data_IF_105112796006
#
_entry.id   IF_105112796006
#
_cell.length_a   1.000
_cell.length_b   1.000
_cell.length_c   1.000
_cell.angle_alpha   90.00
_cell.angle_beta   90.00
_cell.angle_gamma   90.00
#
_symmetry.space_group_name_H-M   'P 1'
#
loop_
_entity.id
_entity.type
_entity.pdbx_description
1 polymer ?
#
# COMPACT_ATOMS: atom_id res chain seq x y z
N UNK A 1 7.31 -11.56 12.95
CA UNK A 1 8.11 -12.36 13.39
C UNK A 1 9.10 -12.48 12.13
N UNK A 2 8.58 -12.54 11.20
CA UNK A 2 9.51 -12.68 9.89
C UNK A 2 10.71 -11.53 9.20
N UNK A 3 10.28 -10.89 9.89
CA UNK A 3 10.57 -9.35 9.07
C UNK A 3 11.61 -8.57 10.16
N UNK A 4 11.10 -8.87 11.43
CA UNK A 4 12.02 -8.24 12.86
C UNK A 4 11.35 -7.96 13.64
N UNK A 5 10.06 -7.20 13.08
CA UNK A 5 8.91 -6.12 14.35
C UNK A 5 8.73 -7.04 15.57
N UNK A 6 8.40 -7.85 15.64
CA UNK A 6 7.86 -8.56 16.77
C UNK A 6 9.19 -8.85 17.29
N UNK A 7 10.64 -9.00 17.21
CA UNK A 7 11.84 -8.66 17.76
C UNK A 7 12.33 -7.77 18.39
N UNK A 8 12.04 -6.45 17.72
CA UNK A 8 12.36 -5.37 17.70
C UNK A 8 11.69 -5.06 18.82
N UNK A 9 10.71 -5.37 19.06
CA UNK A 9 9.67 -4.63 20.11
C UNK A 9 9.86 -5.64 21.44
N UNK A 10 9.75 -6.94 21.38
CA UNK A 10 10.64 -7.43 22.41
C UNK A 10 11.56 -6.86 22.81
N UNK A 11 12.67 -6.69 21.90
CA UNK A 11 14.03 -6.36 22.34
C UNK A 11 13.94 -4.99 23.64
N UNK A 12 13.44 -4.47 22.50
CA UNK A 12 12.93 -2.60 23.52
C UNK A 12 12.25 -2.51 24.61
N UNK A 13 11.02 -3.12 24.71
CA UNK A 13 10.35 -3.34 25.21
C UNK A 13 9.36 -4.44 26.01
N UNK A 14 8.55 -5.13 26.02
CA UNK A 14 7.93 -6.53 26.32
C UNK A 14 6.54 -6.73 25.20
N UNK A 15 6.07 -8.48 25.68
CA UNK A 15 4.96 -8.55 25.28
C UNK A 15 3.75 -7.74 25.61
N UNK A 16 3.59 -6.97 26.19
CA UNK A 16 1.74 -6.05 26.35
C UNK A 16 2.07 -4.82 25.43
N UNK A 17 3.30 -4.25 25.57
CA UNK A 17 3.36 -3.42 24.10
C UNK A 17 3.40 -3.84 23.00
N UNK A 18 3.97 -5.09 22.31
CA UNK A 18 3.87 -5.89 21.42
C UNK A 18 2.20 -5.74 20.90
N UNK A 19 1.52 -6.89 22.35
CA UNK A 19 -0.03 -6.78 21.76
C UNK A 19 -0.76 -5.48 22.06
N UNK A 20 -0.26 -4.16 22.14
CA UNK A 20 -0.84 -3.20 22.32
C UNK A 20 -0.46 -2.47 20.54
N UNK A 21 0.39 -2.84 19.89
CA UNK A 21 0.70 -2.44 18.50
C UNK A 21 -0.24 -3.69 17.56
N UNK A 22 -0.79 -4.69 18.38
CA UNK A 22 -1.21 -5.54 16.94
C UNK A 22 -2.68 -4.84 17.41
N UNK A 23 -3.31 -4.61 18.34
CA UNK A 23 -4.52 -3.53 19.26
C UNK A 23 -4.82 -2.56 17.92
N UNK A 24 -3.41 -1.76 17.88
CA UNK A 24 -3.58 -0.49 16.92
C UNK A 24 -3.78 -0.75 15.72
N UNK A 25 -3.00 -1.96 15.43
CA UNK A 25 -2.78 -2.24 13.69
C UNK A 25 -4.38 -2.46 13.43
N UNK A 26 -5.05 -3.21 14.03
CA UNK A 26 -6.10 -3.62 13.63
C UNK A 26 -7.62 -2.79 13.63
N UNK A 27 -6.81 -1.21 13.90
CA UNK A 27 -7.71 -0.51 13.92
C UNK A 27 -8.05 0.33 12.69
N UNK A 28 -6.53 0.29 12.18
CA UNK A 28 -6.00 1.16 11.39
C UNK A 28 -6.64 1.00 9.91
N UNK A 29 -7.50 2.07 9.00
CA UNK A 29 -8.42 2.06 7.93
C UNK A 29 -7.81 1.10 6.70
N UNK A 30 -8.30 0.15 5.89
CA UNK A 30 -7.91 -0.57 5.00
C UNK A 30 -7.73 0.32 3.84
N UNK A 31 -8.85 1.41 3.32
CA UNK A 31 -8.15 2.57 2.61
C UNK A 31 -9.41 3.50 2.88
N UNK A 32 -8.58 4.75 2.29
CA UNK A 32 -9.65 5.71 2.31
C UNK A 32 -9.62 6.44 0.70
N UNK A 33 -10.42 7.74 0.67
CA UNK A 33 -11.03 8.32 -0.67
C UNK A 33 -10.83 9.53 -0.29
N UNK A 34 -10.21 10.11 -1.24
CA UNK A 34 -10.10 11.56 -1.43
C UNK A 34 -10.75 11.94 -2.04
N UNK A 35 -11.56 12.94 -1.84
CA UNK A 35 -12.50 14.06 -2.28
C UNK A 35 -13.75 13.48 -3.25
N UNK A 36 -13.76 12.12 -2.75
CA UNK A 36 -14.71 11.14 -3.21
C UNK A 36 -14.16 10.65 -5.07
N UNK A 37 -13.18 10.87 -5.25
CA UNK A 37 -12.25 10.97 -6.58
C UNK A 37 -10.98 9.77 -6.74
N UNK A 38 -10.46 9.89 -5.30
CA UNK A 38 -8.92 9.00 -5.28
C UNK A 38 -9.59 7.79 -4.51
N UNK A 39 -9.52 6.62 -4.89
CA UNK A 39 -8.73 5.55 -3.60
C UNK A 39 -7.64 5.27 -3.53
N UNK A 40 -7.70 5.36 -2.45
CA UNK A 40 -6.22 4.99 -1.80
C UNK A 40 -6.11 3.38 -0.89
N UNK A 41 -5.61 2.82 -1.08
CA UNK A 41 -5.26 1.70 -0.54
C UNK A 41 -3.49 1.17 -0.72
N UNK A 42 -3.31 -0.09 0.59
CA UNK A 42 -2.35 -0.82 0.65
C UNK A 42 -1.68 -1.65 -0.86
N UNK A 43 -2.80 -2.11 -0.62
CA UNK A 43 -2.09 -3.54 -2.06
C UNK A 43 -2.99 -3.09 -3.40
N UNK A 44 -4.43 -3.82 -3.30
CA UNK A 44 -5.05 -3.65 -4.43
C UNK A 44 -6.60 -3.78 -4.27
N UNK A 45 -7.04 -4.19 -5.24
CA UNK A 45 -8.25 -4.23 -6.27
C UNK A 45 -8.98 -5.78 -5.43
N UNK A 46 -10.15 -6.23 -5.69
CA UNK A 46 -10.58 -7.17 -4.85
C UNK A 46 -10.99 -8.55 -6.26
N UNK A 47 -10.76 -9.46 -5.66
CA UNK A 47 -11.03 -10.38 -6.25
C UNK A 47 -13.03 -10.61 -7.07
N UNK A 48 -13.49 -9.54 -6.37
CA UNK A 48 -14.84 -9.44 -6.75
C UNK A 48 -15.60 -8.08 -7.54
N UNK A 49 -15.61 -8.13 -8.95
CA UNK A 49 -16.40 -7.56 -9.25
C UNK A 49 -17.03 -6.19 -8.92
N UNK A 50 -17.72 -6.94 -8.38
CA UNK A 50 -19.22 -6.24 -7.75
C UNK A 50 -18.79 -5.40 -6.46
N UNK A 51 -17.75 -4.77 -5.84
CA UNK A 51 -16.97 -4.31 -4.94
C UNK A 51 -17.42 -2.86 -4.89
N UNK A 52 -18.20 -2.32 -3.66
CA UNK A 52 -18.47 -0.97 -3.54
C UNK A 52 -17.77 -0.23 -2.47
N UNK A 53 -17.43 1.14 -2.80
CA UNK A 53 -16.89 1.83 -1.31
C UNK A 53 -17.64 0.98 -0.08
N UNK A 54 -19.17 1.05 -0.30
CA UNK A 54 -19.58 0.52 0.88
C UNK A 54 -19.77 -0.60 1.75
N UNK A 55 -18.80 -1.69 0.88
CA UNK A 55 -18.47 -3.01 0.82
C UNK A 55 -16.99 -2.56 1.71
N UNK A 56 -16.32 -2.16 1.17
CA UNK A 56 -14.65 -1.83 1.55
C UNK A 56 -15.22 -1.07 2.97
N UNK A 57 -16.26 0.08 3.45
CA UNK A 57 -16.70 0.34 4.78
C UNK A 57 -17.34 -0.44 5.77
N UNK A 58 -18.06 -1.53 5.37
CA UNK A 58 -18.72 -2.70 6.43
C UNK A 58 -17.50 -4.02 6.31
N UNK A 59 -16.47 -4.03 5.99
CA UNK A 59 -15.51 -4.63 6.14
C UNK A 59 -15.19 -4.76 7.92
N UNK A 60 -15.38 -6.05 8.49
CA UNK A 60 -15.18 -6.04 9.69
C UNK A 60 -13.55 -6.35 9.57
N UNK A 61 -12.62 -5.06 10.05
CA UNK A 61 -11.48 -4.83 10.08
C UNK A 61 -10.24 -4.78 11.08
N UNK A 62 -11.19 -5.16 12.26
CA UNK A 62 -10.61 -4.91 14.00
C UNK A 62 -10.24 -6.36 13.90
N UNK A 63 -9.62 -7.39 13.16
CA UNK A 63 -8.77 -8.54 13.49
C UNK A 63 -7.39 -8.85 12.63
N UNK A 64 -6.79 -9.82 12.45
CA UNK A 64 -5.51 -9.98 11.87
C UNK A 64 -6.34 -9.85 10.71
N UNK A 65 -5.62 -10.00 9.57
CA UNK A 65 -5.97 -9.95 7.92
C UNK A 65 -5.96 -11.74 7.68
N UNK A 66 -6.92 -12.09 7.07
CA UNK A 66 -7.42 -13.07 6.87
C UNK A 66 -6.66 -13.63 5.09
N UNK A 67 -7.14 -14.79 5.26
CA UNK A 67 -6.19 -15.27 4.25
C UNK A 67 -7.05 -15.21 2.50
N UNK A 68 -8.12 -14.88 2.46
CA UNK A 68 -8.53 -14.49 1.41
C UNK A 68 -10.15 -13.63 2.13
N UNK A 69 -10.62 -13.16 0.98
CA UNK A 69 -11.54 -11.90 0.48
C UNK A 69 -11.01 -10.87 0.93
N UNK A 70 -12.18 -10.03 0.80
CA UNK A 70 -12.06 -8.25 0.46
C UNK A 70 -10.94 -7.83 1.45
N UNK A 71 -10.88 -7.69 2.87
CA UNK A 71 -9.83 -7.64 3.28
C UNK A 71 -8.57 -7.97 2.35
N UNK A 72 -8.89 -9.44 2.48
CA UNK A 72 -6.85 -9.84 2.36
C UNK A 72 -6.43 -8.69 0.83
N UNK A 73 -7.60 -9.14 -0.22
CA UNK A 73 -7.25 -8.46 -1.91
C UNK A 73 -6.78 -6.98 -1.50
N UNK A 74 -7.22 -5.87 -0.70
CA UNK A 74 -7.13 -4.33 -0.48
C UNK A 74 -5.75 -4.76 0.65
N UNK A 75 -5.21 -5.52 1.02
CA UNK A 75 -3.97 -5.58 1.55
C UNK A 75 -2.71 -6.03 1.01
N UNK A 76 -3.08 -7.33 0.05
CA UNK A 76 -2.30 -8.03 -1.05
C UNK A 76 -2.33 -7.65 -2.27
N UNK A 77 -2.87 -7.88 -2.89
CA UNK A 77 -3.09 -7.63 -4.58
C UNK A 77 -2.80 -6.55 -4.50
N UNK A 78 -1.86 -7.37 -6.00
CA UNK A 78 -0.99 -6.34 -7.19
C UNK A 78 -1.60 -5.95 -8.12
N UNK A 79 -0.85 -5.38 -8.62
CA UNK A 79 -1.57 -4.32 -10.57
C UNK A 79 -0.59 -5.40 -11.28
N UNK A 80 -1.17 -5.81 -12.91
CA UNK A 80 -0.90 -6.61 -13.82
C UNK A 80 -0.92 -5.74 -15.18
N UNK A 81 -0.36 -6.07 -16.17
CA UNK A 81 0.03 -5.08 -17.12
C UNK A 81 -1.37 -5.71 -18.47
N UNK A 82 -1.26 -7.28 -18.30
CA UNK A 82 -2.40 -7.68 -18.71
C UNK A 82 -3.78 -7.83 -18.09
N UNK A 83 -5.05 -7.58 -18.68
CA UNK A 83 -6.14 -7.58 -18.34
C UNK A 83 -6.75 -9.02 -17.76
N UNK A 84 -7.55 -8.89 -16.93
CA UNK A 84 -8.05 -9.72 -16.09
C UNK A 84 -7.56 -10.28 -14.76
N UNK A 85 -7.65 -11.34 -14.36
CA UNK A 85 -6.79 -11.54 -13.07
C UNK A 85 -6.38 -13.11 -13.25
N UNK A 86 -5.24 -13.09 -12.11
CA UNK A 86 -4.17 -14.27 -11.77
C UNK A 86 -3.85 -14.52 -10.65
N UNK A 87 -3.25 -15.64 -10.34
CA UNK A 87 -2.53 -15.75 -9.19
C UNK A 87 -1.78 -14.83 -9.03
N UNK A 88 -1.38 -14.52 -7.41
CA UNK A 88 -0.80 -13.24 -6.97
C UNK A 88 0.92 -14.50 -6.32
N UNK A 89 2.03 -14.13 -6.91
CA UNK A 89 3.25 -14.40 -6.40
C UNK A 89 3.11 -14.53 -5.43
N UNK A 90 2.67 -14.04 -4.69
CA UNK A 90 2.98 -13.93 -2.74
C UNK A 90 2.17 -15.43 -2.28
N UNK A 91 1.14 -15.66 -3.09
CA UNK A 91 0.63 -16.99 -2.47
C UNK A 91 -0.64 -16.39 -1.64
N UNK A 92 -0.75 -15.02 -1.51
CA UNK A 92 -2.41 -14.68 -1.34
C UNK A 92 -2.65 -13.28 -1.72
N UNK A 93 -3.71 -12.93 -1.70
CA UNK A 93 -4.24 -11.72 -2.92
C UNK A 93 -4.21 -12.41 -4.36
N UNK A 94 -4.51 -11.53 -5.31
CA UNK A 94 -4.42 -11.82 -6.87
C UNK A 94 -3.41 -10.66 -7.65
N UNK A 95 -3.40 -11.06 -8.78
CA UNK A 95 -2.83 -9.83 -10.01
C UNK A 95 -4.03 -9.30 -10.55
N UNK A 96 -4.63 -8.30 -10.76
CA UNK A 96 -5.44 -7.53 -11.52
C UNK A 96 -5.04 -6.50 -12.67
N UNK A 97 -5.99 -6.84 -13.96
CA UNK A 97 -4.97 -5.78 -14.91
C UNK A 97 -6.29 -4.44 -14.94
N UNK A 98 -6.07 -3.94 -16.06
CA UNK A 98 -6.50 -2.57 -16.43
C UNK A 98 -8.16 -2.70 -16.51
N UNK A 99 -8.30 -3.51 -16.95
CA UNK A 99 -9.91 -4.18 -17.28
C UNK A 99 -10.86 -3.84 -15.73
N UNK A 100 -10.26 -4.46 -14.84
CA UNK A 100 -10.46 -4.28 -13.04
C UNK A 100 -10.65 -3.18 -12.97
N UNK A 101 -9.73 -2.32 -12.81
CA UNK A 101 -9.33 -1.26 -12.40
C UNK A 101 -10.15 -0.32 -12.61
N UNK A 102 -10.24 0.25 -14.19
CA UNK A 102 -11.58 0.74 -14.81
C UNK A 102 -12.71 0.19 -14.46
N UNK A 103 -13.00 -1.00 -14.04
CA UNK A 103 -14.45 -1.73 -13.62
C UNK A 103 -14.85 -0.88 -12.05
N UNK A 104 -13.78 -1.00 -11.25
CA UNK A 104 -14.48 -0.54 -9.85
C UNK A 104 -14.05 1.08 -9.91
N UNK A 105 -13.11 1.82 -10.79
CA UNK A 105 -13.04 2.95 -10.91
C UNK A 105 -14.75 3.56 -11.81
N UNK A 106 -15.16 3.23 -12.82
CA UNK A 106 -16.85 3.30 -13.24
C UNK A 106 -17.78 3.11 -12.27
N UNK A 107 -17.81 1.73 -11.69
CA UNK A 107 -18.60 1.53 -10.70
C UNK A 107 -18.80 2.54 -9.28
N UNK A 108 -17.37 3.18 -8.92
CA UNK A 108 -17.84 4.04 -8.01
C UNK A 108 -17.82 5.59 -8.00
N UNK A 109 -17.95 5.77 -9.11
CA UNK A 109 -17.48 7.13 -9.46
C UNK A 109 -16.17 7.90 -9.24
N UNK A 110 -14.98 6.72 -9.32
CA UNK A 110 -14.11 7.55 -8.91
C UNK A 110 -13.01 7.85 -10.32
N UNK A 111 -11.89 8.27 -10.21
CA UNK A 111 -11.26 8.75 -11.46
C UNK A 111 -9.94 7.91 -10.96
N UNK A 112 -8.93 7.40 -9.77
CA UNK A 112 -7.46 6.81 -9.55
C UNK A 112 -7.74 6.31 -8.70
N UNK A 113 -6.74 5.43 -8.84
CA UNK A 113 -6.06 4.21 -7.66
C UNK A 113 -4.74 4.49 -6.96
N UNK A 114 -4.93 4.91 -5.93
CA UNK A 114 -3.41 4.99 -5.49
C UNK A 114 -3.24 3.84 -4.48
N UNK A 115 -1.95 3.20 -4.68
CA UNK A 115 -1.49 1.81 -3.68
C UNK A 115 -0.11 2.08 -3.38
N UNK A 116 0.45 1.51 -2.62
CA UNK A 116 1.75 0.72 -2.92
C UNK A 116 1.98 -0.60 -2.86
N UNK A 117 3.01 -1.46 -1.94
CA UNK A 117 2.75 -2.54 -1.36
C UNK A 117 4.00 -3.06 -2.48
N UNK A 118 4.33 -2.39 -3.90
CA UNK A 118 5.64 -2.81 -4.89
C UNK A 118 6.53 -1.70 -4.86
N UNK A 119 8.24 -2.38 -4.45
CA UNK A 119 9.11 -1.95 -4.83
C UNK A 119 8.74 -1.13 -6.10
N UNK A 120 9.18 0.30 -6.46
CA UNK A 120 9.39 1.37 -7.81
C UNK A 120 10.81 1.61 -7.61
N UNK A 121 11.79 1.56 -8.34
CA UNK A 121 12.81 2.19 -8.89
C UNK A 121 13.02 3.28 -8.57
N UNK A 122 12.12 4.35 -9.29
CA UNK A 122 11.75 5.74 -8.67
C UNK A 122 10.93 6.16 -7.98
N UNK A 123 10.74 4.78 -7.24
CA UNK A 123 9.89 5.67 -5.84
C UNK A 123 8.12 5.23 -6.18
N UNK A 124 8.26 5.45 -7.55
CA UNK A 124 6.90 5.31 -8.39
C UNK A 124 6.63 4.82 -9.66
N UNK A 125 5.34 4.43 -9.75
CA UNK A 125 4.83 4.20 -10.89
C UNK A 125 3.53 4.31 -11.27
N UNK A 126 3.14 4.88 -12.72
CA UNK A 126 1.64 5.15 -13.30
C UNK A 126 1.29 3.87 -14.08
N UNK A 127 0.53 3.45 -14.19
CA UNK A 127 -0.16 2.11 -14.43
C UNK A 127 -1.66 2.21 -14.92
N UNK A 128 -1.85 1.21 -15.84
CA UNK A 128 -3.20 1.39 -16.25
C UNK A 128 -3.97 2.01 -16.89
N UNK A 129 -2.87 2.98 -17.91
CA UNK A 129 -3.22 4.07 -18.57
C UNK A 129 -3.52 5.77 -17.65
N UNK A 130 -2.88 5.14 -16.93
CA UNK A 130 -3.03 6.97 -16.12
C UNK A 130 -4.05 6.37 -15.10
N UNK A 131 -4.90 5.78 -14.68
CA UNK A 131 -5.83 5.21 -13.99
C UNK A 131 -5.11 4.37 -12.59
N UNK A 132 -3.80 4.01 -12.59
CA UNK A 132 -3.47 3.49 -11.13
C UNK A 132 -1.64 3.79 -10.67
N UNK A 133 -1.57 4.18 -9.53
CA UNK A 133 -0.36 4.74 -9.69
C UNK A 133 0.08 4.07 -8.34
N UNK A 134 1.64 3.53 -8.25
CA UNK A 134 2.02 2.57 -7.33
C UNK A 134 2.99 3.75 -7.03
N UNK A 135 3.27 4.11 -5.50
CA UNK A 135 3.93 4.63 -5.13
C UNK A 135 4.81 4.37 -3.51
N UNK A 136 6.13 4.35 -3.79
CA UNK A 136 7.15 3.44 -2.53
C UNK A 136 7.43 4.69 -1.86
N UNK A 137 7.92 4.93 -0.62
CA UNK A 137 7.97 5.69 0.07
C UNK A 137 9.64 5.41 0.56
N UNK A 138 9.72 4.23 0.68
CA UNK A 138 10.94 3.70 1.59
C UNK A 138 12.17 3.46 0.25
N UNK A 139 13.52 4.41 0.08
CA UNK A 139 14.43 4.69 -0.70
C UNK A 139 15.00 3.31 -0.10
N UNK A 140 15.94 2.55 -0.94
CA UNK A 140 17.35 1.93 -0.65
C UNK A 140 16.49 0.39 0.08
N UNK A 141 15.34 -0.18 -0.11
CA UNK A 141 14.77 -0.81 0.44
C UNK A 141 15.39 -2.21 0.92
N UNK A 142 14.94 -2.16 2.41
CA UNK A 142 15.65 -3.59 2.82
C UNK A 142 17.55 -3.14 2.88
N UNK A 143 18.20 -2.14 2.32
CA UNK A 143 19.34 -1.67 2.13
C UNK A 143 20.35 -2.05 1.27
N UNK A 144 19.57 -2.88 0.04
CA UNK A 144 19.77 -3.56 -1.23
C UNK A 144 19.70 -3.58 -2.66
N UNK A 145 18.05 -2.50 -2.65
CA UNK A 145 17.29 -2.56 -3.62
C UNK A 145 17.72 -1.34 -4.07
N UNK A 146 18.05 -0.38 -3.81
CA UNK A 146 18.75 1.16 -4.50
C UNK A 146 17.72 1.98 -5.09
N UNK A 147 16.44 1.60 -4.78
CA UNK A 147 14.91 2.72 -5.21
C UNK A 147 15.25 4.08 -4.96
N UNK A 148 14.33 4.75 -5.23
CA UNK A 148 13.56 5.87 -4.63
C UNK A 148 13.19 5.33 -3.48
N UNK A 149 12.76 6.66 -2.81
CA UNK A 149 11.66 7.12 -2.35
C UNK A 149 10.88 8.34 -2.98
N UNK A 150 9.32 7.68 -2.79
CA UNK A 150 8.77 8.91 -3.54
C UNK A 150 7.38 9.36 -2.23
N UNK A 151 6.69 10.40 -2.89
CA UNK A 151 5.39 10.97 -2.09
C UNK A 151 4.49 11.48 -2.83
N UNK A 152 3.14 11.43 -2.73
CA UNK A 152 2.44 12.24 -4.08
C UNK A 152 2.07 13.41 -3.03
N UNK A 153 1.84 14.84 -4.13
CA UNK A 153 1.04 15.36 -3.76
C UNK A 153 -0.14 15.61 -4.45
N UNK A 154 -1.55 15.84 -3.85
CA UNK A 154 -2.69 16.38 -4.75
C UNK A 154 -2.55 17.71 -4.59
N UNK A 155 -3.20 17.97 -6.29
CA UNK A 155 -3.21 19.73 -6.14
C UNK A 155 -5.30 19.48 -5.77
N UNK A 156 -6.01 21.06 -5.82
CA UNK A 156 -6.95 21.03 -5.51
C UNK A 156 -7.99 20.15 -6.47
N UNK A 157 -7.59 20.33 -7.76
CA UNK A 157 -8.19 19.19 -9.14
C UNK A 157 -7.74 18.15 -9.00
N UNK A 158 -7.07 17.49 -7.81
CA UNK A 158 -6.57 15.93 -7.52
C UNK A 158 -5.14 15.69 -8.32
N UNK A 159 -5.09 16.52 -9.07
CA UNK A 159 -3.67 16.64 -9.97
C UNK A 159 -2.62 15.97 -9.48
N UNK A 160 -1.74 14.49 -9.53
CA UNK A 160 -0.74 14.26 -8.62
C UNK A 160 0.46 14.84 -9.25
N UNK A 161 1.21 15.10 -8.52
CA UNK A 161 2.57 15.81 -8.24
C UNK A 161 3.40 15.28 -7.44
N UNK A 162 4.57 14.47 -8.14
CA UNK A 162 5.10 13.35 -7.68
C UNK A 162 6.43 13.99 -6.99
N UNK A 163 7.12 13.55 -5.82
CA UNK A 163 8.25 14.45 -5.47
C UNK A 163 9.01 12.83 -5.23
N UNK A 164 10.57 12.81 -5.50
CA UNK A 164 11.25 11.52 -5.12
C UNK A 164 12.70 12.00 -4.37
N UNK A 165 13.36 11.04 -3.58
CA UNK A 165 14.51 11.69 -2.81
C UNK A 165 14.79 9.94 -2.46
N UNK A 166 16.19 9.99 -2.20
CA UNK A 166 17.39 8.78 -2.03
C UNK A 166 17.48 8.71 -0.91
N UNK A 167 17.92 7.58 -0.58
CA UNK A 167 18.43 6.85 1.18
C UNK A 167 19.40 8.25 1.29
N UNK A 168 19.58 8.50 2.49
CA UNK A 168 20.66 8.88 3.12
C UNK A 168 21.67 7.80 3.99
N UNK A 169 22.95 8.00 3.26
CA UNK A 169 24.28 6.82 3.94
C UNK A 169 23.85 6.79 5.46
N UNK A 170 23.93 5.39 5.74
CA UNK A 170 23.88 5.07 6.99
C UNK A 170 24.99 5.78 7.78
N UNK A 171 26.14 5.60 7.16
CA UNK A 171 27.34 6.94 8.22
C UNK A 171 26.89 7.86 7.94
N UNK A 172 26.14 8.85 7.31
CA UNK A 172 25.29 10.23 7.80
C UNK A 172 24.57 9.94 8.88
N UNK A 173 23.38 9.47 8.15
CA UNK A 173 22.31 9.10 9.33
C UNK A 173 22.91 8.95 11.16
N UNK A 174 23.83 8.04 10.87
CA UNK A 174 24.41 8.21 12.93
C UNK A 174 25.31 8.86 13.14
N UNK A 175 25.54 9.65 12.23
CA UNK A 175 26.74 10.76 12.53
C UNK A 175 25.50 12.40 13.14
N UNK A 176 24.70 12.17 12.81
CA UNK A 176 23.36 13.41 13.38
C UNK A 176 22.73 13.03 14.38
N UNK A 177 22.80 11.63 15.06
CA UNK A 177 22.74 11.14 16.11
C UNK A 177 22.95 11.08 17.13
N UNK A 178 24.62 11.14 16.84
CA UNK A 178 25.93 11.25 18.26
C UNK A 178 26.24 12.89 18.58
N UNK A 179 25.15 13.38 17.85
CA UNK A 179 25.67 15.02 17.82
C UNK A 179 24.56 15.94 18.29
N UNK A 180 22.85 15.25 18.55
CA UNK A 180 21.33 15.91 18.99
C UNK A 180 21.52 14.80 20.83
#
# INVERSE_FOLDING_TARGET
KIYGFEGEVRHKYDATVLALFHECFQWLPLAACVENKVFVTHGGLSSDDGVTLDDVRKVSRNREPPDAGLMCDLLWSDPQAQDGRSPSKRGVGLSFGPDVTRAFLERNGLDLVVRSHEVRDNGYEVEHGGSLITVFSAPNYCDAMGNKGAFIHLSAALEPKFTTYDAVPLQEAFRDRMHA
#
